data_IF_173227199659
#
_entry.id   IF_173227199659
#
_cell.length_a   1.000
_cell.length_b   1.000
_cell.length_c   1.000
_cell.angle_alpha   90.00
_cell.angle_beta   90.00
_cell.angle_gamma   90.00
#
_symmetry.space_group_name_H-M   'P 1'
#
loop_
_entity.id
_entity.type
_entity.pdbx_description
1 polymer ?
#
# COMPACT_ATOMS: atom_id res chain seq x y z
N UNK A 1 -48.27 35.13 90.71
CA UNK A 1 -49.54 35.22 89.94
C UNK A 1 -48.88 35.63 88.53
N UNK A 2 -48.43 34.94 87.32
CA UNK A 2 -49.24 33.47 86.89
C UNK A 2 -49.04 34.26 85.38
N UNK A 3 -48.08 33.85 84.69
CA UNK A 3 -47.93 32.75 83.34
C UNK A 3 -49.17 33.38 82.43
N UNK A 4 -48.75 33.71 81.57
CA UNK A 4 -49.63 33.13 80.30
C UNK A 4 -48.24 33.32 79.48
N UNK A 5 -47.28 32.23 78.66
CA UNK A 5 -46.58 31.77 77.50
C UNK A 5 -47.29 30.85 76.53
N UNK A 6 -48.01 31.41 75.87
CA UNK A 6 -48.87 31.09 75.22
C UNK A 6 -48.72 30.66 73.61
N UNK A 7 -48.06 30.00 73.00
CA UNK A 7 -47.49 30.11 71.46
C UNK A 7 -47.02 28.82 70.64
N UNK A 8 -47.62 27.34 71.07
CA UNK A 8 -47.67 26.60 70.90
C UNK A 8 -47.10 25.83 69.30
N UNK A 9 -45.85 25.49 69.90
CA UNK A 9 -44.66 25.27 68.72
C UNK A 9 -45.08 23.66 68.11
N UNK A 10 -46.14 23.52 67.86
CA UNK A 10 -46.85 22.06 67.12
C UNK A 10 -46.30 21.98 65.80
N UNK A 11 -44.92 21.64 65.76
CA UNK A 11 -44.39 21.59 64.52
C UNK A 11 -43.70 20.28 64.21
N UNK A 12 -44.32 18.90 65.10
CA UNK A 12 -43.73 17.38 64.92
C UNK A 12 -44.43 16.57 63.65
N UNK A 13 -43.47 17.69 62.53
CA UNK A 13 -43.71 16.92 61.19
C UNK A 13 -42.59 16.05 60.67
N UNK A 14 -42.71 15.25 61.56
CA UNK A 14 -42.39 13.63 60.89
C UNK A 14 -40.54 14.19 60.20
N UNK A 15 -39.79 14.46 61.33
CA UNK A 15 -38.14 14.48 60.42
C UNK A 15 -37.72 13.34 59.60
N UNK A 16 -38.13 12.57 60.28
CA UNK A 16 -37.96 11.20 59.20
C UNK A 16 -38.18 11.10 57.73
N UNK A 17 -39.49 12.04 57.37
CA UNK A 17 -39.89 12.40 56.15
C UNK A 17 -38.84 13.35 55.79
N UNK A 18 -38.72 13.97 56.15
CA UNK A 18 -37.67 15.53 55.41
C UNK A 18 -36.04 14.84 55.14
N UNK A 19 -35.90 13.95 56.34
CA UNK A 19 -34.37 13.34 55.85
C UNK A 19 -34.60 12.28 54.56
N UNK A 20 -35.35 11.68 54.07
CA UNK A 20 -35.93 10.55 53.03
C UNK A 20 -35.69 11.67 51.89
N UNK A 21 -36.32 12.57 51.99
CA UNK A 21 -36.59 13.62 50.97
C UNK A 21 -35.23 13.72 50.60
N UNK A 22 -34.59 14.61 51.39
CA UNK A 22 -32.78 15.11 51.25
C UNK A 22 -32.10 14.01 50.59
N UNK A 23 -32.19 12.57 51.04
CA UNK A 23 -31.48 11.16 50.98
C UNK A 23 -31.95 11.39 49.09
N UNK A 24 -32.99 11.54 49.43
CA UNK A 24 -33.68 11.15 47.65
C UNK A 24 -33.04 11.86 46.56
N UNK A 25 -33.12 13.21 47.06
CA UNK A 25 -32.77 14.44 46.67
C UNK A 25 -31.25 14.60 45.83
N UNK A 26 -30.32 13.82 47.05
CA UNK A 26 -29.09 13.88 46.78
C UNK A 26 -28.52 12.63 45.77
N UNK A 27 -29.14 11.56 45.81
CA UNK A 27 -29.26 10.03 45.08
C UNK A 27 -29.33 10.78 43.34
N UNK A 28 -30.61 11.74 43.53
CA UNK A 28 -31.40 11.87 42.32
C UNK A 28 -30.13 13.02 40.85
N UNK A 29 -29.31 13.58 42.17
CA UNK A 29 -28.11 14.64 41.75
C UNK A 29 -27.30 14.28 41.67
N UNK A 30 -27.06 12.72 42.27
CA UNK A 30 -26.02 12.38 41.77
C UNK A 30 -25.82 11.57 40.71
N UNK A 31 -26.86 10.41 40.57
CA UNK A 31 -27.06 10.19 39.36
C UNK A 31 -27.12 10.95 37.72
N UNK A 32 -27.94 12.36 38.38
CA UNK A 32 -27.84 13.33 37.42
C UNK A 32 -26.20 13.44 36.94
N UNK A 33 -25.78 13.82 37.12
CA UNK A 33 -24.29 14.50 37.42
C UNK A 33 -23.75 12.98 36.86
N UNK A 34 -23.43 11.67 37.12
CA UNK A 34 -22.73 10.83 36.61
C UNK A 34 -23.69 10.38 35.04
N UNK A 35 -24.89 10.60 34.76
CA UNK A 35 -25.10 10.41 33.54
C UNK A 35 -24.61 11.56 32.28
N UNK A 36 -24.84 12.23 33.56
CA UNK A 36 -24.44 14.00 31.86
C UNK A 36 -22.48 13.71 31.64
N UNK A 37 -21.87 13.28 33.25
CA UNK A 37 -20.65 12.30 32.65
C UNK A 37 -20.17 11.86 31.88
N UNK A 38 -21.53 10.38 31.89
CA UNK A 38 -21.06 9.37 30.84
C UNK A 38 -21.62 10.18 29.44
N UNK A 39 -22.63 10.64 29.26
CA UNK A 39 -22.53 11.16 28.49
C UNK A 39 -21.88 11.44 27.24
N UNK A 40 -21.16 12.71 28.07
CA UNK A 40 -20.13 13.70 28.04
C UNK A 40 -18.88 12.64 27.60
N UNK A 41 -18.42 11.62 28.64
CA UNK A 41 -17.44 10.76 27.77
C UNK A 41 -17.61 10.06 26.88
N UNK A 42 -18.65 9.53 26.86
CA UNK A 42 -19.11 9.00 25.07
C UNK A 42 -19.27 9.68 23.95
N UNK A 43 -20.05 10.53 24.26
CA UNK A 43 -20.00 11.37 22.73
C UNK A 43 -18.02 12.46 22.71
N UNK A 44 -17.42 12.43 24.03
CA UNK A 44 -16.38 12.39 23.00
C UNK A 44 -15.04 11.22 23.40
N UNK A 45 -16.15 9.86 22.84
CA UNK A 45 -14.93 8.87 22.42
C UNK A 45 -14.16 9.63 21.43
N UNK A 46 -12.43 9.22 21.54
CA UNK A 46 -11.64 9.59 20.44
C UNK A 46 -12.03 9.14 18.79
N UNK A 47 -12.68 10.04 18.29
CA UNK A 47 -13.30 9.59 17.01
C UNK A 47 -11.78 8.81 16.17
N UNK A 48 -12.34 7.52 15.42
CA UNK A 48 -11.01 7.10 14.43
C UNK A 48 -11.02 7.43 13.34
N UNK A 49 -9.52 8.43 12.73
CA UNK A 49 -9.08 8.41 11.94
C UNK A 49 -8.74 7.59 11.17
N UNK A 50 -9.41 8.05 9.68
CA UNK A 50 -8.97 7.05 8.49
C UNK A 50 -7.74 7.58 8.06
N UNK A 51 -6.56 6.82 7.80
CA UNK A 51 -5.51 6.86 7.41
C UNK A 51 -5.51 6.42 5.90
N UNK A 52 -4.97 6.36 4.93
CA UNK A 52 -4.53 5.98 3.56
C UNK A 52 -3.15 6.32 3.00
N UNK A 53 -2.79 5.40 2.41
CA UNK A 53 -1.47 5.77 1.39
C UNK A 53 -2.39 6.11 0.00
N UNK A 54 -2.45 7.52 -0.55
CA UNK A 54 -2.69 8.02 -1.78
C UNK A 54 -2.51 7.31 -2.67
N UNK A 55 -3.31 6.42 -3.82
CA UNK A 55 -2.84 5.65 -4.97
C UNK A 55 -1.84 4.81 -5.01
N UNK A 56 -2.19 4.06 -3.68
CA UNK A 56 -1.60 2.70 -2.81
C UNK A 56 0.53 2.97 -3.42
N UNK A 57 0.77 3.96 -3.67
CA UNK A 57 2.26 4.51 -3.67
C UNK A 57 3.09 5.13 -3.51
N UNK A 58 4.42 4.68 -3.58
CA UNK A 58 5.51 4.85 -3.20
C UNK A 58 6.54 5.46 -4.04
N UNK A 59 6.67 6.82 -4.42
CA UNK A 59 7.25 6.71 -5.37
C UNK A 59 9.20 6.68 -5.23
N UNK A 60 9.72 6.15 -6.25
CA UNK A 60 11.00 6.34 -6.47
C UNK A 60 11.94 7.31 -7.45
N UNK A 61 13.23 7.51 -7.20
CA UNK A 61 13.65 8.60 -8.28
C UNK A 61 14.57 7.73 -8.95
N UNK A 62 15.39 6.59 -7.96
CA UNK A 62 15.95 5.61 -8.43
C UNK A 62 16.35 4.57 -7.59
N UNK A 63 16.03 2.86 -7.97
CA UNK A 63 16.16 2.09 -7.36
C UNK A 63 17.53 1.33 -7.26
N UNK A 64 18.36 1.29 -8.24
CA UNK A 64 19.21 0.56 -8.65
C UNK A 64 20.26 1.39 -9.97
N UNK A 65 21.36 1.47 -10.22
CA UNK A 65 22.09 1.69 -11.40
C UNK A 65 22.55 0.54 -12.42
N UNK A 66 21.55 0.68 -13.72
CA UNK A 66 21.77 -0.14 -14.43
C UNK A 66 23.15 0.14 -15.68
N UNK A 67 23.96 -0.85 -15.51
CA UNK A 67 25.11 -0.37 -16.62
C UNK A 67 25.46 -1.56 -17.95
N UNK A 68 25.38 -0.58 -18.73
CA UNK A 68 25.55 -1.78 -19.78
C UNK A 68 26.88 -2.01 -20.63
N UNK A 69 27.00 -3.01 -20.94
CA UNK A 69 28.10 -3.60 -21.28
C UNK A 69 28.43 -4.14 -22.43
N UNK A 70 28.49 -3.58 -23.56
CA UNK A 70 28.62 -4.09 -24.83
C UNK A 70 29.62 -5.07 -24.82
N UNK A 71 29.57 -6.46 -25.49
CA UNK A 71 30.35 -7.63 -25.84
C UNK A 71 30.43 -7.08 -26.97
N UNK A 72 31.84 -6.34 -27.91
CA UNK A 72 32.18 -6.54 -29.21
C UNK A 72 32.90 -7.94 -28.99
N UNK A 73 32.16 -9.04 -29.96
CA UNK A 73 32.35 -9.87 -30.32
C UNK A 73 33.77 -10.26 -30.56
N UNK A 74 34.83 -11.13 -29.80
CA UNK A 74 36.04 -11.66 -30.38
C UNK A 74 36.19 -11.81 -31.49
N UNK A 75 37.14 -10.44 -32.06
CA UNK A 75 37.92 -10.72 -33.56
C UNK A 75 38.76 -12.15 -33.40
N UNK A 76 37.55 -12.94 -34.05
CA UNK A 76 38.14 -13.54 -34.61
C UNK A 76 38.91 -12.79 -35.57
N UNK A 77 40.15 -13.32 -35.73
CA UNK A 77 41.26 -12.89 -37.04
C UNK A 77 40.18 -13.27 -38.16
N UNK A 78 39.82 -12.59 -38.85
CA UNK A 78 39.32 -12.30 -40.24
C UNK A 78 40.15 -12.17 -41.18
N UNK A 79 41.91 -12.39 -40.97
CA UNK A 79 42.83 -12.14 -41.96
C UNK A 79 43.22 -13.23 -42.17
N UNK A 80 42.55 -14.58 -42.38
CA UNK A 80 42.99 -15.17 -43.42
C UNK A 80 42.73 -16.44 -44.04
N UNK A 81 40.86 -15.90 -44.44
CA UNK A 81 40.71 -16.28 -45.49
C UNK A 81 40.12 -15.37 -46.57
N UNK A 82 40.72 -14.61 -46.74
CA UNK A 82 40.58 -13.59 -48.13
C UNK A 82 41.76 -14.24 -49.48
N UNK A 83 41.40 -15.31 -49.47
CA UNK A 83 42.40 -16.67 -50.81
C UNK A 83 42.08 -17.70 -50.67
N UNK A 84 40.91 -18.06 -51.04
CA UNK A 84 40.41 -18.68 -51.92
C UNK A 84 39.11 -18.97 -52.74
N UNK A 85 38.89 -18.56 -54.19
CA UNK A 85 38.33 -19.00 -55.44
C UNK A 85 36.92 -18.41 -55.09
N UNK A 86 36.78 -16.91 -55.84
CA UNK A 86 35.71 -16.70 -56.90
C UNK A 86 35.20 -18.28 -57.60
N UNK A 87 34.61 -18.78 -57.29
CA UNK A 87 34.05 -19.29 -58.40
C UNK A 87 32.77 -19.17 -58.74
N UNK A 88 32.19 -18.65 -60.12
CA UNK A 88 31.30 -18.42 -60.88
C UNK A 88 30.67 -19.62 -60.84
N UNK A 89 28.98 -19.60 -60.28
CA UNK A 89 27.85 -20.73 -60.72
C UNK A 89 27.27 -20.04 -61.65
N UNK A 90 27.43 -20.78 -63.29
CA UNK A 90 26.58 -20.86 -64.03
C UNK A 90 25.27 -20.63 -63.77
N UNK A 91 24.07 -19.62 -64.63
CA UNK A 91 22.93 -20.03 -64.58
C UNK A 91 22.83 -21.24 -65.69
N UNK A 92 21.89 -22.06 -65.43
CA UNK A 92 21.38 -23.45 -65.78
C UNK A 92 19.77 -23.56 -65.98
N UNK A 93 19.52 -22.72 -67.47
CA UNK A 93 18.26 -22.76 -67.60
C UNK A 93 17.89 -24.54 -67.70
N UNK A 94 16.40 -24.72 -66.93
CA UNK A 94 15.75 -26.03 -67.23
C UNK A 94 14.19 -25.67 -67.08
N UNK A 95 13.52 -25.55 -68.60
CA UNK A 95 12.35 -25.42 -68.49
C UNK A 95 11.89 -27.02 -68.22
N UNK A 96 10.90 -27.23 -67.50
CA UNK A 96 9.85 -28.32 -67.13
C UNK A 96 8.02 -27.60 -67.63
N UNK A 97 7.44 -27.87 -68.71
CA UNK A 97 6.15 -28.31 -69.23
C UNK A 97 5.19 -29.09 -68.08
N UNK A 98 4.32 -29.13 -67.74
CA UNK A 98 3.53 -29.61 -66.96
C UNK A 98 2.85 -30.78 -67.05
N UNK A 99 2.30 -31.52 -65.78
CA UNK A 99 1.56 -32.65 -65.97
C UNK A 99 0.48 -32.78 -64.71
N UNK A 100 -0.75 -32.70 -65.05
CA UNK A 100 -1.95 -32.86 -64.04
C UNK A 100 -1.93 -34.30 -63.90
N UNK A 101 -2.21 -34.61 -62.83
CA UNK A 101 -2.61 -36.26 -62.25
C UNK A 101 -3.09 -36.22 -60.37
N UNK A 102 -4.22 -36.14 -60.37
CA UNK A 102 -4.92 -36.30 -58.97
C UNK A 102 -4.40 -37.83 -58.58
N UNK A 103 -4.49 -37.89 -57.30
CA UNK A 103 -5.38 -38.96 -56.16
C UNK A 103 -4.61 -38.69 -54.82
N UNK A 104 -5.44 -39.02 -53.85
CA UNK A 104 -4.84 -39.23 -52.30
C UNK A 104 -4.32 -40.73 -52.63
N UNK A 105 -3.18 -40.60 -51.26
CA UNK A 105 -3.84 -41.58 -50.29
C UNK A 105 -2.35 -41.65 -49.32
N UNK A 106 -2.82 -42.29 -47.82
CA UNK A 106 -2.11 -42.25 -46.32
C UNK A 106 -0.48 -42.70 -46.72
N UNK A 107 0.04 -41.86 -45.54
CA UNK A 107 0.63 -42.45 -44.60
C UNK A 107 2.21 -42.75 -44.44
N UNK A 108 3.13 -42.61 -43.99
CA UNK A 108 4.20 -43.01 -42.90
C UNK A 108 5.30 -42.60 -43.66
N UNK A 109 6.56 -42.99 -42.84
CA UNK A 109 7.71 -43.27 -42.39
C UNK A 109 9.14 -42.22 -43.01
N UNK A 110 9.89 -41.95 -41.92
CA UNK A 110 10.80 -41.35 -41.72
C UNK A 110 12.03 -41.81 -42.65
N UNK A 111 12.94 -40.72 -43.31
CA UNK A 111 14.56 -40.77 -43.00
C UNK A 111 15.19 -39.83 -43.73
N UNK A 112 16.18 -39.12 -43.40
CA UNK A 112 17.19 -38.82 -44.37
C UNK A 112 17.33 -38.40 -45.64
N UNK A 113 17.15 -36.81 -45.44
CA UNK A 113 18.23 -36.29 -46.75
C UNK A 113 18.27 -34.73 -46.48
N UNK A 114 19.23 -34.48 -46.66
CA UNK A 114 20.45 -33.63 -46.52
C UNK A 114 20.15 -32.42 -47.43
N UNK A 115 19.67 -30.96 -46.80
CA UNK A 115 19.36 -29.82 -47.56
C UNK A 115 19.93 -28.81 -46.99
N UNK A 116 21.36 -28.46 -47.30
CA UNK A 116 21.84 -27.17 -47.73
C UNK A 116 21.67 -26.07 -46.78
N UNK A 117 22.78 -25.81 -46.16
CA UNK A 117 23.31 -24.19 -45.61
C UNK A 117 23.84 -23.49 -46.82
N UNK A 118 22.74 -22.93 -47.03
CA UNK A 118 22.93 -21.26 -47.56
C UNK A 118 22.93 -20.28 -46.75
N UNK A 119 23.82 -19.94 -46.20
CA UNK A 119 23.83 -18.48 -45.59
C UNK A 119 23.55 -17.39 -46.19
N UNK A 120 22.25 -16.57 -45.91
CA UNK A 120 22.36 -15.11 -45.83
C UNK A 120 23.19 -14.51 -44.78
N UNK A 121 24.11 -13.39 -44.70
CA UNK A 121 24.86 -12.88 -43.29
C UNK A 121 23.98 -12.20 -42.58
N UNK A 122 22.95 -13.19 -41.50
CA UNK A 122 22.89 -12.48 -40.48
C UNK A 122 23.46 -11.80 -40.28
N UNK A 123 23.40 -10.27 -40.00
CA UNK A 123 23.81 -9.28 -38.88
C UNK A 123 24.13 -9.42 -37.51
N UNK A 124 24.61 -10.10 -36.73
CA UNK A 124 24.65 -10.00 -35.90
C UNK A 124 24.73 -9.17 -34.75
N UNK A 125 23.47 -8.16 -34.46
CA UNK A 125 23.20 -6.90 -33.69
C UNK A 125 24.59 -7.65 -32.37
N UNK A 126 25.56 -6.45 -32.16
CA UNK A 126 25.97 -6.27 -30.77
C UNK A 126 25.37 -6.94 -29.34
N UNK A 127 25.87 -8.03 -28.80
CA UNK A 127 24.96 -8.84 -27.54
C UNK A 127 25.46 -7.56 -26.26
N UNK A 128 24.42 -6.90 -25.72
CA UNK A 128 24.65 -5.69 -24.53
C UNK A 128 24.20 -6.71 -23.77
N UNK A 129 25.33 -6.68 -22.50
CA UNK A 129 24.49 -7.41 -21.07
C UNK A 129 24.73 -6.59 -20.30
N UNK A 130 23.21 -6.50 -19.67
CA UNK A 130 22.78 -5.11 -19.13
C UNK A 130 23.09 -5.99 -17.11
N UNK A 131 23.95 -5.18 -16.78
CA UNK A 131 24.30 -5.75 -14.74
C UNK A 131 23.66 -4.46 -14.39
N UNK A 132 23.24 -5.02 -13.36
CA UNK A 132 22.65 -4.28 -12.48
C UNK A 132 23.40 -4.31 -10.66
N UNK A 133 23.45 -2.90 -10.22
CA UNK A 133 24.38 -2.36 -8.99
C UNK A 133 23.65 -1.60 -8.05
N UNK A 134 24.05 -1.35 -6.98
CA UNK A 134 23.41 -0.71 -5.73
C UNK A 134 23.35 0.43 -5.97
N UNK A 135 22.37 1.62 -6.06
CA UNK A 135 22.43 2.56 -6.11
C UNK A 135 22.84 3.10 -4.95
N UNK A 136 23.83 4.70 -5.19
CA UNK A 136 24.31 4.89 -4.17
C UNK A 136 23.55 5.58 -3.20
N UNK A 137 22.46 5.90 -3.55
CA UNK A 137 21.23 6.55 -2.84
C UNK A 137 20.11 6.54 -3.52
N UNK A 138 18.67 6.20 -2.84
CA UNK A 138 17.14 5.98 -3.46
C UNK A 138 16.29 7.55 -2.60
N UNK A 139 16.29 8.05 -2.94
CA UNK A 139 14.75 8.80 -2.80
C UNK A 139 13.29 8.49 -2.81
N UNK A 140 12.80 8.47 -2.25
CA UNK A 140 11.63 8.03 -2.00
C UNK A 140 10.72 8.90 -1.77
N UNK A 141 9.60 8.86 -1.93
CA UNK A 141 8.48 9.39 -1.83
C UNK A 141 7.20 8.82 -1.43
N UNK A 142 6.65 9.63 -0.30
CA UNK A 142 5.38 9.04 0.44
C UNK A 142 3.56 10.11 0.36
N UNK A 143 2.98 9.97 0.00
CA UNK A 143 1.52 10.70 0.32
C UNK A 143 0.72 10.41 1.31
N UNK A 144 0.36 10.65 2.65
CA UNK A 144 -0.27 10.31 3.55
C UNK A 144 -1.50 11.03 2.92
N UNK A 145 -3.00 10.53 3.05
CA UNK A 145 -4.16 10.68 3.33
C UNK A 145 -4.97 10.70 4.69
N UNK A 146 -5.72 11.87 5.96
CA UNK A 146 -5.88 11.47 7.10
C UNK A 146 -7.26 11.90 6.74
N UNK A 147 -8.33 11.25 6.56
CA UNK A 147 -9.35 11.85 7.11
C UNK A 147 -10.31 11.55 7.91
N UNK A 148 -11.15 12.72 8.33
CA UNK A 148 -11.67 13.25 9.60
C UNK A 148 -13.20 12.64 9.64
N UNK A 149 -13.52 11.15 9.45
CA UNK A 149 -15.01 11.38 9.59
C UNK A 149 -16.06 11.67 10.57
N UNK A 150 -15.68 12.21 11.47
CA UNK A 150 -16.56 13.08 12.66
C UNK A 150 -17.39 14.06 12.13
N UNK A 151 -18.47 14.53 12.17
CA UNK A 151 -19.18 15.25 12.07
C UNK A 151 -19.22 16.60 13.50
N UNK A 152 -18.47 16.37 14.50
CA UNK A 152 -18.51 16.99 15.79
C UNK A 152 -16.86 17.57 16.22
N UNK A 153 -15.94 17.17 16.45
CA UNK A 153 -14.43 17.40 16.42
C UNK A 153 -13.71 17.29 15.24
N UNK A 154 -12.69 18.52 15.68
CA UNK A 154 -11.60 18.51 14.52
C UNK A 154 -10.53 17.51 15.70
N UNK A 155 -9.71 16.34 14.27
CA UNK A 155 -8.68 15.74 14.81
C UNK A 155 -7.50 16.44 15.01
N UNK A 156 -6.61 16.65 15.59
CA UNK A 156 -5.22 17.20 15.90
C UNK A 156 -4.14 15.59 15.66
N UNK A 157 -3.40 15.74 15.08
CA UNK A 157 -2.18 14.68 14.48
C UNK A 157 -0.78 15.04 14.51
N UNK A 158 -0.35 14.39 15.49
CA UNK A 158 0.82 15.01 15.95
C UNK A 158 1.78 13.19 16.39
N UNK A 159 3.15 13.67 15.93
CA UNK A 159 4.18 12.71 16.20
C UNK A 159 4.14 11.25 15.17
N UNK A 160 3.53 11.78 14.11
CA UNK A 160 3.57 10.94 12.53
C UNK A 160 4.56 10.77 12.45
N UNK A 161 4.71 9.04 12.20
CA UNK A 161 5.97 7.97 11.31
C UNK A 161 5.50 7.17 10.63
N UNK A 162 5.69 7.04 9.44
CA UNK A 162 5.59 6.22 8.72
C UNK A 162 6.60 5.07 8.51
N UNK A 163 6.50 4.15 8.25
CA UNK A 163 7.54 2.93 8.11
C UNK A 163 7.82 2.25 6.98
N UNK A 164 8.04 2.10 5.91
CA UNK A 164 7.86 1.35 4.98
C UNK A 164 8.79 -0.04 4.95
N UNK A 165 7.84 -0.96 5.13
CA UNK A 165 8.41 -2.71 5.45
C UNK A 165 8.49 -3.44 4.72
N UNK A 166 9.34 -3.78 3.72
CA UNK A 166 9.62 -4.92 2.40
C UNK A 166 9.12 -6.72 3.24
N UNK A 167 8.79 -7.53 2.97
CA UNK A 167 8.23 -8.76 3.49
C UNK A 167 7.75 -9.28 2.20
N UNK A 168 8.86 -10.02 1.73
CA UNK A 168 9.18 -10.65 0.01
C UNK A 168 8.15 -12.08 0.26
N UNK A 169 8.14 -12.66 1.89
CA UNK A 169 7.80 -14.31 1.98
C UNK A 169 6.31 -13.84 3.29
N UNK A 170 5.61 -13.50 2.49
CA UNK A 170 4.11 -13.42 3.18
C UNK A 170 3.27 -14.75 3.51
N UNK A 171 4.06 -15.78 2.88
CA UNK A 171 3.23 -16.88 2.97
C UNK A 171 3.85 -17.69 4.24
N UNK A 172 5.35 -17.39 4.54
CA UNK A 172 6.34 -18.34 5.59
C UNK A 172 7.05 -18.38 6.81
N UNK A 173 7.26 -16.94 6.96
CA UNK A 173 8.11 -16.85 8.32
C UNK A 173 8.28 -14.98 8.59
N UNK A 174 8.23 -14.63 9.62
CA UNK A 174 8.47 -13.35 10.14
C UNK A 174 9.93 -12.85 9.92
N UNK A 175 11.30 -13.77 9.66
CA UNK A 175 12.10 -13.01 10.04
C UNK A 175 12.88 -12.57 9.25
N UNK A 176 12.24 -12.53 7.69
CA UNK A 176 12.80 -11.62 6.64
C UNK A 176 12.13 -10.00 6.68
N UNK A 177 11.32 -9.51 7.06
CA UNK A 177 10.72 -8.11 7.07
C UNK A 177 11.94 -7.40 7.08
N UNK A 178 12.21 -6.20 6.17
CA UNK A 178 13.77 -5.73 6.17
C UNK A 178 12.66 -4.10 5.65
N UNK A 179 13.33 -3.28 6.66
CA UNK A 179 12.48 -1.78 6.88
C UNK A 179 13.91 -1.15 6.09
N UNK A 180 12.73 -0.44 5.21
CA UNK A 180 13.50 0.32 3.62
C UNK A 180 13.44 1.85 4.18
N UNK A 181 13.13 2.41 4.69
CA UNK A 181 12.56 3.75 4.86
C UNK A 181 12.00 4.08 6.35
N UNK A 182 12.22 5.43 6.92
CA UNK A 182 11.57 5.77 7.87
C UNK A 182 10.71 7.22 7.65
N UNK A 183 9.81 7.52 7.18
CA UNK A 183 9.34 8.89 7.19
C UNK A 183 8.80 9.67 8.62
N UNK A 184 9.49 10.29 8.98
CA UNK A 184 8.86 11.23 10.47
C UNK A 184 8.10 12.49 9.57
N UNK A 185 7.19 12.54 9.81
CA UNK A 185 6.51 14.39 9.92
C UNK A 185 6.49 15.28 11.30
N UNK A 186 7.60 16.01 11.18
CA UNK A 186 7.59 16.83 12.36
C UNK A 186 6.84 17.50 12.63
N UNK A 187 5.68 18.07 11.80
CA UNK A 187 4.76 18.94 12.27
C UNK A 187 3.47 17.99 12.36
N UNK A 188 2.86 18.14 13.12
CA UNK A 188 1.63 17.86 13.64
C UNK A 188 0.33 18.73 12.33
N UNK A 189 -0.91 18.18 12.23
CA UNK A 189 -1.67 19.12 11.47
C UNK A 189 -3.39 18.51 11.95
N UNK A 190 -4.15 19.28 11.81
CA UNK A 190 -5.46 19.43 12.11
C UNK A 190 -6.09 18.91 11.06
N UNK A 191 -7.00 18.01 11.32
CA UNK A 191 -7.95 17.49 10.39
C UNK A 191 -9.32 18.12 10.45
N UNK A 192 -9.62 18.64 10.35
CA UNK A 192 -11.59 19.26 10.35
C UNK A 192 -12.45 18.15 9.82
N UNK A 193 -13.78 18.19 11.05
CA UNK A 193 -14.55 17.95 10.33
C UNK A 193 -14.78 17.33 9.01
N UNK A 194 -15.16 16.13 9.34
CA UNK A 194 -15.82 15.47 7.35
C UNK A 194 -15.09 16.13 6.52
N UNK A 195 -13.46 16.36 6.73
CA UNK A 195 -12.40 16.76 5.90
C UNK A 195 -11.84 15.79 5.84
N UNK A 196 -10.54 15.83 4.89
CA UNK A 196 -9.30 15.16 4.49
C UNK A 196 -8.41 16.21 4.46
N UNK A 197 -6.83 16.06 5.22
CA UNK A 197 -5.73 16.19 4.79
C UNK A 197 -4.75 15.69 4.47
N UNK A 198 -4.19 16.14 3.63
CA UNK A 198 -2.91 15.33 2.81
C UNK A 198 -1.68 15.68 3.03
N UNK A 199 -0.71 14.58 3.15
CA UNK A 199 0.76 15.45 3.77
C UNK A 199 1.75 14.67 2.66
N UNK A 200 2.53 15.19 1.61
CA UNK A 200 3.59 14.25 0.59
C UNK A 200 5.15 14.46 1.37
N UNK A 201 5.66 13.44 1.74
CA UNK A 201 7.33 13.85 1.96
C UNK A 201 8.11 12.83 1.48
N UNK A 202 9.21 13.27 1.07
CA UNK A 202 10.37 12.89 0.34
C UNK A 202 11.38 12.03 1.52
N UNK A 203 12.01 11.11 1.32
CA UNK A 203 13.32 10.75 2.19
C UNK A 203 14.94 10.20 1.37
N UNK A 204 15.85 10.55 1.71
CA UNK A 204 16.88 10.17 0.79
C UNK A 204 17.68 8.68 1.57
N UNK A 205 17.15 7.65 1.28
CA UNK A 205 17.87 6.75 1.61
C UNK A 205 19.32 6.56 1.17
N UNK A 206 20.24 6.08 2.24
CA UNK A 206 21.82 6.42 1.70
C UNK A 206 22.49 4.92 2.82
N UNK A 207 21.53 4.13 3.57
CA UNK A 207 21.78 3.12 4.10
C UNK A 207 22.76 1.88 3.24
N UNK A 208 23.65 1.53 3.09
CA UNK A 208 24.23 0.43 2.30
C UNK A 208 23.64 -1.00 2.13
N UNK A 209 23.14 -1.30 3.60
CA UNK A 209 22.15 -2.72 3.55
C UNK A 209 21.11 -2.59 3.39
N UNK A 210 20.43 -1.49 3.04
CA UNK A 210 18.74 -1.50 2.53
C UNK A 210 19.29 -1.57 0.63
N UNK A 211 19.96 -0.11 0.07
CA UNK A 211 20.53 -0.50 -0.63
C UNK A 211 20.74 -1.75 -1.69
N UNK A 212 22.02 -2.36 -0.81
CA UNK A 212 22.21 -3.84 -1.10
C UNK A 212 21.49 -4.47 -1.74
N UNK A 213 19.96 -4.39 -0.54
CA UNK A 213 19.39 -5.64 -0.06
C UNK A 213 18.51 -5.34 -1.43
N UNK A 214 18.05 -3.87 -1.71
CA UNK A 214 17.05 -3.49 -3.17
C UNK A 214 17.19 -3.72 -4.49
N UNK A 215 18.89 -4.04 -4.36
CA UNK A 215 19.78 -4.44 -5.87
C UNK A 215 19.62 -5.68 -5.67
N UNK A 216 19.92 -6.84 -4.68
CA UNK A 216 19.87 -8.14 -4.89
C UNK A 216 18.73 -8.77 -5.12
N UNK A 217 17.51 -8.28 -4.52
CA UNK A 217 16.25 -8.54 -4.29
C UNK A 217 15.20 -8.48 -5.83
N UNK A 218 15.28 -6.94 -6.20
CA UNK A 218 14.60 -6.35 -7.12
C UNK A 218 15.49 -5.76 -8.28
N UNK A 219 16.32 -5.89 -7.99
CA UNK A 219 17.12 -5.82 -9.54
C UNK A 219 16.20 -5.77 -11.07
N UNK A 220 16.13 -5.14 -11.89
CA UNK A 220 15.27 -5.58 -13.01
C UNK A 220 13.97 -4.69 -12.82
N UNK A 221 13.79 -4.63 -11.97
CA UNK A 221 11.90 -4.92 -11.85
C UNK A 221 11.24 -3.22 -11.74
N UNK A 222 10.65 -3.03 -12.17
CA UNK A 222 10.09 -1.31 -12.08
C UNK A 222 9.52 -0.52 -11.11
N UNK A 223 9.39 -1.56 -9.84
CA UNK A 223 8.40 -2.00 -8.88
C UNK A 223 8.00 -3.18 -8.06
N UNK A 224 7.97 -3.15 -6.49
CA UNK A 224 7.85 -4.25 -5.71
C UNK A 224 6.54 -3.93 -4.68
N UNK A 225 6.31 -4.70 -3.97
CA UNK A 225 4.88 -4.60 -3.01
C UNK A 225 5.65 -4.42 -1.78
N UNK A 226 5.05 -3.59 -0.72
CA UNK A 226 5.43 -3.48 0.73
C UNK A 226 4.47 -3.37 1.08
N UNK A 227 4.62 -2.87 2.52
CA UNK A 227 3.93 -2.48 3.88
C UNK A 227 4.12 -1.26 4.38
N UNK A 228 3.21 -0.20 4.63
CA UNK A 228 3.54 0.79 5.30
C UNK A 228 2.39 0.70 7.09
N UNK A 229 3.72 1.21 7.93
CA UNK A 229 3.33 1.07 9.30
C UNK A 229 3.61 2.40 9.38
N UNK A 230 1.95 3.09 10.09
CA UNK A 230 1.53 4.30 10.34
C UNK A 230 1.48 4.69 11.86
N UNK A 231 2.11 5.09 12.53
CA UNK A 231 2.37 5.42 13.97
C UNK A 231 1.73 6.91 14.10
N UNK A 232 1.11 7.40 15.19
CA UNK A 232 0.61 8.63 14.89
C UNK A 232 -0.21 8.93 16.71
N UNK A 233 0.64 10.30 17.50
CA UNK A 233 -0.47 10.68 18.58
C UNK A 233 -1.67 11.50 18.12
N UNK A 234 -2.75 11.16 18.61
CA UNK A 234 -4.14 11.54 17.66
C UNK A 234 -4.68 12.14 19.29
N UNK A 235 -5.40 13.43 18.93
CA UNK A 235 -6.31 13.97 19.92
C UNK A 235 -7.30 14.76 19.27
N UNK A 236 -8.55 14.62 19.76
CA UNK A 236 -9.90 15.24 19.59
C UNK A 236 -10.57 16.49 20.14
N UNK A 237 -10.12 17.89 19.15
CA UNK A 237 -9.83 18.74 19.72
C UNK A 237 -11.48 19.98 19.57
N UNK A 238 -11.78 20.21 20.17
CA UNK A 238 -13.34 21.55 19.71
C UNK A 238 -13.13 22.83 20.32
N UNK A 239 -14.01 23.54 20.13
CA UNK A 239 -13.95 25.01 20.79
C UNK A 239 -13.16 25.36 22.46
N UNK A 240 -13.93 24.44 23.05
CA UNK A 240 -14.21 24.66 24.57
C UNK A 240 -12.83 23.40 25.40
N UNK A 241 -12.52 22.40 24.69
CA UNK A 241 -12.00 21.58 24.96
C UNK A 241 -10.95 20.35 24.26
N UNK A 242 -10.07 19.80 24.72
CA UNK A 242 -9.10 19.27 23.70
C UNK A 242 -8.97 17.73 24.96
N UNK A 243 -9.51 16.44 24.24
CA UNK A 243 -9.23 15.05 25.01
C UNK A 243 -8.20 14.92 24.98
N UNK A 244 -7.78 13.72 25.88
CA UNK A 244 -6.67 12.58 26.03
C UNK A 244 -5.86 12.70 24.80
N UNK A 245 -4.58 12.59 24.60
CA UNK A 245 -3.55 12.16 23.16
C UNK A 245 -4.16 10.85 23.36
N UNK A 246 -3.97 10.12 22.27
CA UNK A 246 -3.74 8.12 22.79
C UNK A 246 -2.78 8.06 21.12
N UNK A 247 -1.88 7.16 21.63
CA UNK A 247 -1.08 6.79 20.58
C UNK A 247 -2.19 5.59 19.66
N UNK A 248 -1.46 5.58 18.55
CA UNK A 248 -2.01 4.34 17.34
C UNK A 248 -1.30 3.99 16.28
N UNK A 249 -1.47 2.59 16.02
CA UNK A 249 -0.97 2.19 15.29
C UNK A 249 -1.18 1.58 14.21
N UNK A 250 -1.35 2.04 12.81
CA UNK A 250 -2.21 1.57 11.30
C UNK A 250 -1.27 0.45 10.21
N UNK A 251 -2.37 -0.23 9.95
CA UNK A 251 -1.18 -1.06 8.63
C UNK A 251 -1.62 -0.75 7.28
N UNK A 252 -0.94 -0.61 6.42
CA UNK A 252 -1.26 -0.30 5.06
C UNK A 252 -1.11 -1.10 4.08
N UNK A 253 -1.99 -1.98 4.07
CA UNK A 253 -1.10 -3.76 2.93
C UNK A 253 -2.16 -3.60 1.72
N UNK A 254 -1.61 -3.86 0.56
CA UNK A 254 -0.72 -3.93 0.16
C UNK A 254 -0.38 -2.53 -0.35
N UNK A 255 0.72 -1.77 -0.55
CA UNK A 255 1.43 -0.50 -1.33
C UNK A 255 2.15 -1.12 -2.13
N UNK A 256 2.73 -0.47 -3.46
CA UNK A 256 3.65 -0.45 -4.30
C UNK A 256 4.78 0.31 -4.18
N UNK A 257 6.00 0.74 -3.88
CA UNK A 257 7.29 0.86 -4.29
C UNK A 257 7.48 1.03 -5.81
N UNK A 258 7.79 1.85 -6.12
CA UNK A 258 8.21 2.32 -7.60
C UNK A 258 8.41 3.37 -8.16
N UNK A 259 9.34 3.01 -9.68
CA UNK A 259 9.99 4.41 -10.03
C UNK A 259 8.80 4.90 -11.25
N UNK A 260 7.54 4.21 -10.94
CA UNK A 260 6.47 4.62 -12.22
C UNK A 260 5.75 6.17 -11.14
N UNK A 261 4.81 7.15 -11.99
CA UNK A 261 4.46 7.85 -11.56
C UNK A 261 3.47 7.10 -10.83
N UNK A 262 2.52 7.64 -9.70
CA UNK A 262 1.39 6.75 -9.46
C UNK A 262 0.31 7.42 -10.19
N UNK A 263 -0.59 6.15 -10.77
CA UNK A 263 -1.72 6.49 -11.47
C UNK A 263 -2.74 7.26 -10.95
N UNK A 264 -2.68 8.32 -11.42
CA UNK A 264 -4.18 9.30 -11.36
C UNK A 264 -5.60 8.82 -10.77
N UNK A 265 -5.54 7.57 -11.03
CA UNK A 265 -7.11 7.06 -11.17
C UNK A 265 -6.60 5.66 -10.15
N UNK A 266 -5.24 5.50 -9.32
CA UNK A 266 -5.70 4.23 -8.81
C UNK A 266 -6.22 4.58 -7.20
N UNK A 267 -6.60 3.56 -6.76
CA UNK A 267 -7.43 3.87 -5.39
C UNK A 267 -6.58 3.79 -4.51
N UNK A 268 -6.89 4.78 -3.25
CA UNK A 268 -6.18 5.04 -2.33
C UNK A 268 -6.10 3.31 -0.99
N UNK A 269 -4.52 3.38 -0.50
CA UNK A 269 -4.56 2.01 0.31
C UNK A 269 -5.45 2.30 1.74
N UNK A 270 -6.33 2.42 2.01
CA UNK A 270 -6.52 2.42 3.49
C UNK A 270 -6.50 1.68 4.74
N UNK A 271 -5.30 1.88 5.62
CA UNK A 271 -4.88 1.54 6.76
C UNK A 271 -5.83 1.50 8.05
N UNK A 272 -5.35 0.09 8.20
CA UNK A 272 -6.30 -0.92 9.12
C UNK A 272 -5.50 -0.67 10.58
N UNK A 273 -6.43 -0.13 11.97
CA UNK A 273 -5.67 -0.02 13.02
C UNK A 273 -5.67 -1.78 13.36
N UNK A 274 -4.82 -2.22 13.68
CA UNK A 274 -4.36 -3.67 13.97
C UNK A 274 -2.89 -3.27 15.14
N UNK A 275 -3.16 -4.23 16.21
CA UNK A 275 -2.16 -4.42 17.18
C UNK A 275 -0.87 -5.42 16.82
N UNK A 276 -1.41 -6.02 15.80
CA UNK A 276 -0.20 -6.41 15.39
C UNK A 276 -0.05 -6.56 13.56
N UNK A 277 0.99 -7.36 13.06
CA UNK A 277 1.05 -7.15 11.62
C UNK A 277 0.22 -7.69 10.74
N UNK A 278 -0.46 -7.22 9.55
CA UNK A 278 -1.30 -8.03 8.76
C UNK A 278 -1.67 -9.38 8.58
N UNK A 279 0.05 -10.04 8.52
CA UNK A 279 0.13 -11.70 8.24
C UNK A 279 -0.69 -12.39 8.72
N UNK A 280 -0.78 -12.36 10.63
CA UNK A 280 -1.54 -13.12 11.26
C UNK A 280 -2.78 -14.21 10.79
N UNK A 281 -3.28 -13.31 10.09
CA UNK A 281 -5.07 -13.59 9.03
C UNK A 281 -4.62 -13.95 8.07
N UNK A 282 -4.84 -15.03 7.76
CA UNK A 282 -4.86 -15.71 5.81
C UNK A 282 -6.23 -15.19 5.37
N UNK A 283 -6.13 -14.44 4.40
CA UNK A 283 -7.38 -14.66 3.12
C UNK A 283 -8.07 -14.41 3.87
N UNK A 284 -8.47 -12.90 2.77
CA UNK A 284 -9.12 -12.50 1.93
C UNK A 284 -8.86 -11.43 1.07
N UNK A 285 -7.78 -12.35 -0.21
CA UNK A 285 -8.53 -12.20 -1.37
C UNK A 285 -9.69 -11.25 -1.70
N UNK A 286 -10.46 -10.66 -1.33
CA UNK A 286 -12.00 -9.92 -1.44
C UNK A 286 -11.93 -10.26 -2.93
N UNK A 287 -12.72 -11.58 -3.60
CA UNK A 287 -13.25 -11.17 -4.43
C UNK A 287 -14.03 -10.45 -4.91
N UNK A 288 -14.08 -10.15 -6.02
CA UNK A 288 -14.87 -8.93 -6.30
C UNK A 288 -16.72 -9.07 -6.43
N UNK A 289 -17.47 -8.76 -5.60
CA UNK A 289 -18.72 -9.06 -5.84
C UNK A 289 -19.11 -9.36 -7.05
N UNK A 290 -19.80 -10.66 -6.77
CA UNK A 290 -20.52 -10.89 -8.43
C UNK A 290 -21.69 -10.17 -9.04
N UNK A 291 -21.49 -10.07 -10.30
CA UNK A 291 -22.02 -8.82 -10.87
C UNK A 291 -23.75 -9.54 -10.73
N UNK A 292 -24.58 -8.23 -10.36
CA UNK A 292 -26.06 -8.23 -10.47
C UNK A 292 -26.88 -9.02 -10.93
N UNK A 293 -27.33 -10.24 -10.85
CA UNK A 293 -28.26 -10.52 -12.40
C UNK A 293 -29.08 -10.27 -13.14
N UNK A 294 -29.31 -10.15 -14.43
CA UNK A 294 -30.03 -9.53 -15.10
C UNK A 294 -31.81 -9.47 -14.41
N UNK A 295 -32.29 -8.53 -14.25
CA UNK A 295 -34.06 -8.93 -13.81
C UNK A 295 -34.49 -9.15 -15.33
N UNK A 296 -34.81 -10.30 -15.00
CA UNK A 296 -36.25 -11.11 -15.84
C UNK A 296 -37.37 -10.20 -15.90
N UNK A 297 -37.51 -9.58 -17.20
CA UNK A 297 -38.66 -9.19 -17.37
C UNK A 297 -39.76 -9.82 -17.22
N UNK A 298 -41.57 -9.89 -16.75
CA UNK A 298 -42.45 -10.18 -17.14
C UNK A 298 -43.04 -10.23 -18.61
N UNK A 299 -42.89 -11.80 -18.95
CA UNK A 299 -43.39 -11.70 -20.48
C UNK A 299 -45.01 -11.18 -20.49
N UNK A 300 -45.73 -10.28 -20.91
CA UNK A 300 -46.98 -9.84 -21.69
C UNK A 300 -47.38 -11.09 -22.42
#
# INVERSE_FOLDING_TARGET
>A
MGIDVGGDEKRTRFPCLATVRYMVAAVVAVLTVVVAVKVITVDLRPEDIELSILQGHIEASTLWRQRETEISPPRLQQEQVSRRRHRPCDDGDYEIQPRLGASEDHGKINADAAGSSDSCAENRLPSTIVTYEAAAAVDLGVTLSAYNPSGRVDINCTGITLRVVDMPDLARNTTGTMEIVRFPLPRGFLVKRQSSHTVRRWMRVTDARVLSYLASTYAGRTSFAATVQVNATIASVTVVKRTGSKNVSHWCSVVTVGLDEPSTTADAVHCRAREEPPYLFGSVLQAPAPAPAPALLPAS
#
